data_IF_941242414238
#
_entry.id   IF_941242414238
#
_cell.length_a   1.000
_cell.length_b   1.000
_cell.length_c   1.000
_cell.angle_alpha   90.00
_cell.angle_beta   90.00
_cell.angle_gamma   90.00
#
_symmetry.space_group_name_H-M   'P 1'
#
loop_
_entity.id
_entity.type
_entity.pdbx_description
1 polymer ?
#
# COMPACT_ATOMS: atom_id res chain seq x y z
N UNK A 1 -9.94 14.50 4.33
CA UNK A 1 -9.55 13.37 4.86
C UNK A 1 -8.75 12.24 4.34
N UNK A 2 -9.33 11.99 2.73
CA UNK A 2 -8.42 11.27 1.75
C UNK A 2 -7.10 11.62 1.56
N UNK A 3 -7.09 12.79 1.23
CA UNK A 3 -5.73 13.45 1.12
C UNK A 3 -4.37 13.14 2.19
N UNK A 4 -5.24 13.50 3.30
CA UNK A 4 -4.25 13.51 4.69
C UNK A 4 -4.01 11.67 4.43
N UNK A 5 -5.07 10.66 4.86
CA UNK A 5 -4.47 9.16 4.58
C UNK A 5 -3.29 9.09 3.71
N UNK A 6 -3.98 9.53 2.89
CA UNK A 6 -2.76 8.79 1.54
C UNK A 6 -1.66 10.16 1.66
N UNK A 7 -1.44 10.80 2.51
CA UNK A 7 -0.24 11.35 2.78
C UNK A 7 0.37 10.96 4.17
N UNK A 8 -0.14 10.60 5.19
CA UNK A 8 0.65 9.59 5.85
C UNK A 8 1.00 8.38 5.45
N UNK A 9 0.12 7.56 4.67
CA UNK A 9 0.82 6.29 4.65
C UNK A 9 1.74 6.03 3.40
N UNK A 10 2.07 7.79 2.54
CA UNK A 10 3.41 7.95 1.77
C UNK A 10 4.22 8.16 2.85
N UNK A 11 3.78 8.85 4.16
CA UNK A 11 5.71 9.59 4.78
C UNK A 11 5.75 8.38 5.48
N UNK A 12 4.99 7.34 6.49
CA UNK A 12 5.45 6.39 6.89
C UNK A 12 5.99 5.00 6.09
N UNK A 13 6.04 5.13 4.96
CA UNK A 13 6.82 3.96 4.05
C UNK A 13 8.09 4.77 3.00
N UNK A 14 7.98 6.36 3.43
CA UNK A 14 8.90 7.08 2.04
C UNK A 14 10.51 6.60 2.56
N UNK A 15 10.70 5.86 3.47
CA UNK A 15 11.83 5.59 4.07
C UNK A 15 12.21 3.92 3.67
N UNK A 16 11.76 3.53 3.58
CA UNK A 16 11.57 1.69 3.06
C UNK A 16 11.89 1.48 1.52
N UNK A 17 11.15 2.34 0.43
CA UNK A 17 11.54 2.37 -0.35
C UNK A 17 12.64 3.92 -1.41
N UNK A 18 12.76 3.25 -2.34
CA UNK A 18 13.48 4.67 -3.11
C UNK A 18 12.56 5.23 -3.69
N UNK A 19 11.59 4.88 -4.22
CA UNK A 19 10.33 5.71 -4.48
C UNK A 19 9.37 5.22 -4.68
N UNK A 20 8.54 6.20 -4.47
CA UNK A 20 6.80 6.19 -3.51
C UNK A 20 6.33 6.83 -4.12
N UNK A 21 5.33 6.22 -5.12
CA UNK A 21 4.37 6.74 -5.90
C UNK A 21 2.42 7.14 -5.00
N UNK A 22 1.93 8.08 -5.30
CA UNK A 22 0.74 8.12 -4.96
C UNK A 22 -0.46 8.13 -6.00
N UNK A 23 -0.02 7.86 -6.99
CA UNK A 23 -0.88 7.47 -7.61
C UNK A 23 0.08 6.53 -9.06
N UNK A 24 -0.64 5.97 -9.91
CA UNK A 24 -0.45 4.88 -10.83
C UNK A 24 0.55 5.20 -11.81
N UNK A 25 2.21 5.32 -11.73
CA UNK A 25 2.43 6.46 -12.88
C UNK A 25 2.84 5.27 -14.37
N UNK A 26 2.92 5.94 -15.34
CA UNK A 26 2.91 4.96 -16.22
C UNK A 26 4.07 4.42 -16.76
N UNK A 27 5.30 5.08 -16.24
CA UNK A 27 6.55 3.88 -16.15
C UNK A 27 6.57 3.68 -14.73
N UNK A 28 6.84 2.82 -13.70
CA UNK A 28 7.07 3.13 -12.30
C UNK A 28 8.63 2.24 -12.30
N UNK A 29 9.49 3.06 -11.38
CA UNK A 29 11.20 3.15 -11.44
C UNK A 29 11.26 1.81 -10.32
N UNK A 30 11.13 0.43 -10.69
CA UNK A 30 11.46 -0.37 -9.58
C UNK A 30 13.09 -0.04 -8.84
N UNK A 31 13.40 -0.21 -7.56
CA UNK A 31 12.52 -0.32 -6.71
C UNK A 31 11.55 0.50 -5.74
N UNK A 32 9.95 0.27 -6.19
CA UNK A 32 9.22 1.32 -5.71
C UNK A 32 7.82 0.53 -5.10
N UNK A 33 7.10 1.72 -4.20
CA UNK A 33 5.98 1.13 -3.83
C UNK A 33 4.95 2.56 -4.35
N UNK A 34 3.76 1.85 -5.15
CA UNK A 34 2.73 2.74 -5.63
C UNK A 34 1.30 2.26 -4.90
N UNK A 35 0.80 3.59 -3.96
CA UNK A 35 -0.33 4.07 -3.15
C UNK A 35 -1.29 4.22 -4.26
N UNK A 36 -2.40 3.37 -4.00
CA UNK A 36 -3.34 3.52 -4.86
C UNK A 36 -4.67 3.62 -4.05
N UNK A 37 -5.85 3.77 -4.51
CA UNK A 37 -7.58 3.69 -4.02
C UNK A 37 -7.42 1.94 -4.48
N UNK A 38 -8.12 0.81 -3.75
CA UNK A 38 -9.01 -0.26 -3.93
C UNK A 38 -10.56 -0.31 -4.15
N UNK A 39 -10.87 -1.08 -5.16
CA UNK A 39 -12.05 -0.95 -5.31
C UNK A 39 -13.03 -1.19 -4.12
N UNK A 40 -14.52 -0.13 -3.88
CA UNK A 40 -14.63 0.09 -2.94
C UNK A 40 -14.52 1.26 -2.29
N UNK A 41 -13.78 2.15 -2.81
CA UNK A 41 -12.72 2.85 -1.97
C UNK A 41 -13.32 3.86 -0.99
N UNK A 42 -14.22 4.00 -0.89
CA UNK A 42 -15.04 4.85 0.19
C UNK A 42 -15.82 4.54 0.71
N UNK A 43 -16.68 3.99 1.72
CA UNK A 43 -17.83 3.76 2.36
C UNK A 43 -18.40 3.87 3.17
N UNK A 44 -19.47 4.72 3.54
CA UNK A 44 -19.57 5.42 4.33
C UNK A 44 -20.68 5.11 5.10
N UNK A 45 -20.72 5.07 6.38
CA UNK A 45 -22.05 3.98 7.32
C UNK A 45 -22.13 5.32 8.55
N UNK A 46 -23.52 5.33 8.97
CA UNK A 46 -24.11 6.06 9.98
C UNK A 46 -24.06 5.01 11.19
N UNK A 47 -23.82 6.16 12.11
CA UNK A 47 -23.44 5.65 13.40
C UNK A 47 -23.83 6.68 14.30
N UNK A 48 -24.45 6.01 15.75
CA UNK A 48 -25.02 6.92 17.05
C UNK A 48 -24.64 8.52 17.07
N UNK A 49 -23.12 8.24 16.25
CA UNK A 49 -22.48 9.49 16.85
C UNK A 49 -21.92 10.23 15.51
N UNK A 50 -22.65 9.77 14.49
CA UNK A 50 -22.72 10.35 13.06
C UNK A 50 -22.42 9.58 12.11
N UNK A 51 -21.34 10.16 10.86
CA UNK A 51 -21.16 9.54 10.00
C UNK A 51 -19.56 8.41 10.37
N UNK A 52 -19.76 7.14 10.12
CA UNK A 52 -17.80 6.55 10.03
C UNK A 52 -17.71 6.88 8.37
N UNK A 53 -16.37 6.55 8.38
CA UNK A 53 -16.10 6.25 7.20
C UNK A 53 -14.79 5.11 7.19
N UNK A 54 -14.77 4.71 5.68
CA UNK A 54 -14.20 3.34 5.69
C UNK A 54 -13.63 3.61 4.66
N UNK A 55 -12.08 3.76 3.94
CA UNK A 55 -11.09 3.89 2.79
C UNK A 55 -10.38 2.19 2.82
N UNK A 56 -10.31 2.01 1.51
CA UNK A 56 -9.73 0.79 1.05
C UNK A 56 -8.75 0.96 -0.29
N UNK A 57 -7.11 0.81 0.75
CA UNK A 57 -6.00 1.24 -0.30
C UNK A 57 -5.01 -0.16 -0.72
N UNK A 58 -4.49 -0.12 -1.48
CA UNK A 58 -3.66 -0.85 -2.02
C UNK A 58 -2.71 -0.27 -2.32
N UNK A 59 -1.60 -0.85 -1.36
CA UNK A 59 -0.05 -0.55 -1.80
C UNK A 59 0.85 -1.60 -2.26
N UNK A 60 1.32 -1.15 -3.48
CA UNK A 60 2.18 -2.38 -4.20
C UNK A 60 3.41 -2.29 -4.32
N UNK A 61 4.23 -2.99 -3.58
CA UNK A 61 5.16 -2.82 -4.27
C UNK A 61 5.70 -3.81 -5.15
N UNK A 62 7.03 -3.34 -5.86
CA UNK A 62 7.87 -3.50 -6.68
C UNK A 62 9.11 -3.65 -6.82
N UNK A 63 9.66 -4.82 -6.99
CA UNK A 63 10.91 -5.12 -6.67
C UNK A 63 11.62 -6.08 -7.64
N UNK A 64 12.83 -6.41 -7.73
CA UNK A 64 13.65 -6.95 -8.67
C UNK A 64 13.29 -8.45 -8.40
N UNK A 65 13.13 -9.01 -9.58
CA UNK A 65 12.86 -10.35 -9.41
C UNK A 65 14.07 -11.62 -9.08
N UNK A 66 14.20 -12.56 -8.30
CA UNK A 66 15.00 -13.20 -7.64
C UNK A 66 15.48 -13.90 -8.67
N UNK A 67 16.73 -13.85 -9.13
CA UNK A 67 17.17 -15.13 -9.64
C UNK A 67 17.80 -16.55 -8.46
N UNK A 68 17.15 -15.69 -7.49
CA UNK A 68 17.66 -16.17 -6.08
C UNK A 68 17.25 -16.25 -4.76
N UNK A 69 17.35 -17.01 -3.83
CA UNK A 69 16.53 -16.50 -2.62
C UNK A 69 16.48 -15.24 -1.59
N UNK A 70 17.85 -14.72 -2.33
CA UNK A 70 18.11 -13.25 -1.81
C UNK A 70 17.05 -12.22 -2.29
N UNK A 71 16.91 -12.02 -3.46
CA UNK A 71 16.19 -11.06 -3.65
C UNK A 71 14.54 -11.69 -3.46
N UNK A 72 13.96 -12.97 -3.40
CA UNK A 72 12.61 -13.21 -2.76
C UNK A 72 12.91 -12.75 -1.32
N UNK A 73 13.45 -12.83 -0.43
CA UNK A 73 13.79 -12.41 0.88
C UNK A 73 13.54 -10.85 0.80
N UNK A 74 14.33 -10.25 -0.15
CA UNK A 74 13.86 -8.85 0.00
C UNK A 74 12.69 -8.39 -0.46
N UNK A 75 11.66 -9.23 -1.41
CA UNK A 75 10.16 -9.04 -1.09
C UNK A 75 9.68 -9.12 -0.24
N UNK A 76 9.85 -10.53 0.60
CA UNK A 76 9.13 -10.61 1.78
C UNK A 76 9.93 -9.69 3.17
N UNK A 77 10.75 -9.20 3.19
CA UNK A 77 11.47 -7.74 4.22
C UNK A 77 10.55 -7.16 3.60
N UNK A 78 10.35 -6.12 2.50
CA UNK A 78 10.28 -5.21 2.47
C UNK A 78 8.47 -5.12 2.54
N UNK A 79 7.55 -6.58 2.17
CA UNK A 79 6.31 -6.47 2.95
C UNK A 79 5.86 -6.36 4.13
N UNK A 80 6.76 -6.82 4.86
CA UNK A 80 7.04 -6.82 6.87
C UNK A 80 7.64 -5.49 6.86
N UNK A 81 8.23 -4.88 6.29
CA UNK A 81 8.36 -3.71 7.17
C UNK A 81 7.64 -2.40 6.45
N UNK A 82 6.76 -2.67 5.26
CA UNK A 82 5.42 -1.75 5.20
C UNK A 82 4.47 -1.97 5.98
N UNK A 83 4.00 -3.30 6.25
CA UNK A 83 3.14 -3.58 7.51
C UNK A 83 3.37 -3.12 8.45
N UNK A 84 4.41 -3.31 9.00
CA UNK A 84 4.98 -2.82 10.27
C UNK A 84 4.87 -1.50 10.47
N UNK A 85 5.24 -0.33 9.36
CA UNK A 85 5.49 0.81 9.15
C UNK A 85 3.68 1.45 8.97
N UNK A 86 3.00 1.11 7.95
CA UNK A 86 1.44 1.39 8.45
C UNK A 86 0.53 0.58 9.31
N UNK A 87 0.88 0.24 9.76
CA UNK A 87 0.06 0.07 11.10
C UNK A 87 0.28 0.38 12.48
N UNK A 88 1.33 2.08 12.04
CA UNK A 88 1.49 3.17 13.18
C UNK A 88 0.25 3.79 12.58
N UNK A 89 -0.11 3.97 11.65
CA UNK A 89 -1.07 5.07 10.89
C UNK A 89 -2.29 4.83 11.54
N UNK A 90 -3.13 6.15 12.34
CA UNK A 90 -3.63 6.10 12.46
C UNK A 90 -5.29 5.83 12.01
N UNK A 91 -5.81 4.92 12.66
CA UNK A 91 -7.35 4.16 11.63
C UNK A 91 -6.76 2.99 11.22
N UNK A 92 -5.81 2.66 10.78
CA UNK A 92 -5.54 1.58 10.09
C UNK A 92 -6.46 0.47 10.78
N UNK A 93 -7.21 -0.53 10.59
CA UNK A 93 -7.81 -1.55 11.12
C UNK A 93 -7.78 -3.07 10.34
N UNK A 94 -7.42 -3.33 9.32
CA UNK A 94 -6.83 -3.89 8.37
C UNK A 94 -5.85 -4.16 7.43
N UNK A 95 -4.98 -4.94 7.70
CA UNK A 95 -3.78 -5.19 6.43
C UNK A 95 -4.09 -6.52 6.03
N UNK A 96 -4.15 -6.87 4.61
CA UNK A 96 -4.08 -8.45 4.14
C UNK A 96 -3.24 -8.08 3.13
N UNK A 97 -2.10 -8.96 3.19
CA UNK A 97 -1.53 -9.08 1.80
C UNK A 97 -1.63 -10.27 0.76
N UNK A 98 -1.74 -10.10 -0.27
CA UNK A 98 -1.72 -10.80 -1.60
C UNK A 98 -0.74 -11.80 -1.74
N UNK A 99 -1.20 -13.18 -2.33
CA UNK A 99 0.23 -13.93 -2.67
C UNK A 99 0.98 -13.13 -4.21
N UNK A 100 1.97 -13.44 -3.46
CA UNK A 100 3.20 -12.16 -4.78
C UNK A 100 3.00 -12.98 -6.27
N UNK A 101 3.41 -11.95 -6.80
CA UNK A 101 3.04 -12.42 -8.30
C UNK A 101 3.97 -11.99 -8.90
N UNK A 102 4.09 -12.06 -10.79
CA UNK A 102 5.29 -11.45 -11.59
C UNK A 102 4.92 -10.45 -12.27
N UNK A 103 5.34 -9.18 -12.27
CA UNK A 103 4.55 -8.16 -13.23
C UNK A 103 5.90 -8.20 -14.41
N UNK A 104 5.55 -7.73 -15.57
CA UNK A 104 6.55 -7.26 -16.57
C UNK A 104 6.41 -6.23 -16.50
N UNK A 105 7.15 -5.43 -16.66
CA UNK A 105 7.54 -3.69 -16.64
C UNK A 105 8.76 -3.61 -18.18
N UNK A 106 8.76 -3.17 -19.46
CA UNK A 106 9.67 -2.41 -20.03
C UNK A 106 10.32 -3.45 -20.58
N UNK A 107 10.13 -5.30 -20.39
CA UNK A 107 10.27 -6.44 -21.02
C UNK A 107 11.24 -6.84 -19.94
N UNK A 108 11.35 -6.31 -18.87
CA UNK A 108 11.66 -6.91 -17.65
C UNK A 108 10.57 -7.53 -16.60
N UNK A 109 10.77 -8.88 -15.59
CA UNK A 109 10.06 -9.08 -14.93
C UNK A 109 10.72 -8.62 -14.04
N UNK A 110 9.83 -8.45 -12.34
CA UNK A 110 9.71 -7.51 -10.88
C UNK A 110 8.63 -8.89 -10.56
N UNK A 111 9.09 -8.56 -9.14
CA UNK A 111 7.94 -9.62 -8.15
C UNK A 111 7.34 -8.58 -7.65
N UNK A 112 6.48 -8.67 -7.27
CA UNK A 112 5.22 -7.33 -6.93
C UNK A 112 3.69 -8.41 -5.67
N UNK A 113 3.29 -7.85 -5.24
CA UNK A 113 2.03 -7.99 -4.21
C UNK A 113 1.02 -7.07 -4.09
N UNK A 114 0.09 -7.07 -3.79
CA UNK A 114 -0.77 -5.76 -2.91
C UNK A 114 -1.08 -6.32 -1.89
N UNK A 115 -0.92 -5.13 -1.02
CA UNK A 115 -0.74 -5.15 0.33
C UNK A 115 -2.18 -4.22 0.53
N UNK A 116 -3.19 -4.83 0.82
CA UNK A 116 -4.84 -4.26 1.48
C UNK A 116 -4.89 -3.63 2.38
N UNK A 117 -5.30 -2.24 2.67
CA UNK A 117 -5.18 -1.62 4.01
C UNK A 117 -6.53 -0.80 3.99
N UNK A 118 -7.32 -1.28 5.24
CA UNK A 118 -8.63 -0.81 5.61
C UNK A 118 -8.14 0.36 6.37
N UNK A 119 -8.48 1.57 6.28
CA UNK A 119 -8.95 2.94 6.87
C UNK A 119 -10.31 3.07 7.89
N UNK A 120 -10.16 3.32 9.27
CA UNK A 120 -11.58 3.63 9.67
C UNK A 120 -11.21 4.99 9.98
N UNK A 121 -12.64 5.76 10.01
CA UNK A 121 -12.46 7.35 9.96
C UNK A 121 -14.02 7.48 11.03
N UNK A 122 -14.00 8.57 11.91
CA UNK A 122 -15.41 8.46 12.82
C UNK A 122 -15.40 9.86 12.81
N UNK A 123 -16.53 10.46 12.65
CA UNK A 123 -17.23 11.86 12.89
C UNK A 123 -17.02 12.60 11.64
N UNK A 124 -16.94 14.50 12.25
CA UNK A 124 -17.09 15.05 11.18
C UNK A 124 -15.66 15.36 10.68
N UNK A 125 -14.88 14.57 9.91
CA UNK A 125 -13.75 15.37 9.51
C UNK A 125 -13.97 16.10 8.19
#
# INVERSE_FOLDING_TARGET
MLQDIRDSLKEVVTGIYPQVYTYEPERPIPTCLIIKPAPSFLRVNETDFGPSYTSNWILQPIVKVAVNQIETSNLDNAIMDTVQAVWQVEGVSTIEVDKPFIVELNGANYLSTYINIQVYSQGGI
#
